data_IF_741058003001
#
_entry.id   IF_741058003001
#
_cell.length_a   1.000
_cell.length_b   1.000
_cell.length_c   1.000
_cell.angle_alpha   90.00
_cell.angle_beta   90.00
_cell.angle_gamma   90.00
#
_symmetry.space_group_name_H-M   'P 1'
#
loop_
_entity.id
_entity.type
_entity.pdbx_description
1 polymer ?
#
# COMPACT_ATOMS: atom_id res chain seq x y z
N UNK A 1 3.96 -6.96 -20.69
CA UNK A 1 2.43 -7.08 -20.15
C UNK A 1 2.17 -7.46 -19.14
N UNK A 2 1.00 -6.70 -18.90
CA UNK A 2 0.86 -6.13 -17.46
C UNK A 2 -0.75 -7.22 -17.21
N UNK A 3 -0.44 -7.89 -15.94
CA UNK A 3 -1.68 -8.63 -15.61
C UNK A 3 -2.28 -8.81 -14.36
N UNK A 4 -3.41 -7.83 -14.01
CA UNK A 4 -4.24 -8.75 -13.49
C UNK A 4 -5.69 -8.00 -13.35
N UNK A 5 -7.03 -8.30 -13.82
CA UNK A 5 -8.27 -8.38 -13.50
C UNK A 5 -8.43 -9.49 -13.30
N UNK A 6 -9.62 -9.79 -11.86
CA UNK A 6 -10.53 -10.36 -11.69
C UNK A 6 -11.10 -10.58 -10.04
N UNK A 7 -12.16 -10.00 -9.72
CA UNK A 7 -12.79 -10.46 -8.61
C UNK A 7 -14.08 -10.44 -8.71
N UNK A 8 -14.46 -11.78 -8.12
CA UNK A 8 -15.84 -12.43 -8.17
C UNK A 8 -16.48 -11.97 -6.75
N UNK A 9 -17.40 -11.59 -6.76
CA UNK A 9 -18.80 -11.24 -5.95
C UNK A 9 -19.53 -12.59 -5.11
N UNK A 10 -19.38 -12.86 -4.00
CA UNK A 10 -20.53 -13.05 -3.57
C UNK A 10 -20.84 -12.14 -1.95
N UNK A 11 -22.21 -12.26 -1.70
CA UNK A 11 -22.86 -11.11 -0.89
C UNK A 11 -22.60 -10.97 0.17
N UNK A 12 -22.91 -9.60 1.05
CA UNK A 12 -22.58 -9.37 2.39
C UNK A 12 -21.40 -9.21 3.22
N UNK A 13 -21.38 -8.19 3.97
CA UNK A 13 -20.73 -7.04 3.48
C UNK A 13 -19.08 -7.21 4.01
N UNK A 14 -18.59 -6.04 3.23
CA UNK A 14 -17.03 -5.12 2.70
C UNK A 14 -16.29 -6.07 3.39
N UNK A 15 -15.80 -7.61 3.08
CA UNK A 15 -14.55 -8.23 2.88
C UNK A 15 -14.02 -7.92 1.34
N UNK A 16 -13.67 -6.59 1.27
CA UNK A 16 -12.29 -6.69 0.22
C UNK A 16 -11.46 -7.89 0.11
N UNK A 17 -12.03 -8.52 -1.10
CA UNK A 17 -11.21 -10.03 -1.19
C UNK A 17 -9.82 -9.76 -2.36
N UNK A 18 -8.44 -9.20 -1.66
CA UNK A 18 -7.63 -9.03 -2.38
C UNK A 18 -7.15 -10.13 -2.90
N UNK A 19 -7.32 -10.34 -4.13
CA UNK A 19 -6.42 -11.62 -4.78
C UNK A 19 -5.50 -11.20 -5.78
N UNK A 20 -4.63 -12.87 -5.36
CA UNK A 20 -3.27 -13.23 -5.40
C UNK A 20 -3.06 -13.25 -7.10
N UNK A 21 -1.80 -12.76 -7.17
CA UNK A 21 -0.92 -12.87 -8.48
C UNK A 21 0.76 -13.59 -8.65
N UNK A 22 1.02 -14.79 -7.63
CA UNK A 22 1.79 -15.43 -7.80
C UNK A 22 3.03 -15.16 -8.31
N UNK A 23 2.94 -14.95 -10.19
CA UNK A 23 3.78 -14.93 -11.17
C UNK A 23 4.58 -14.08 -11.41
N UNK A 24 4.57 -13.09 -10.12
CA UNK A 24 5.52 -11.31 -10.37
C UNK A 24 6.07 -11.54 -8.80
N UNK A 25 6.23 -12.53 -7.99
CA UNK A 25 7.06 -12.50 -6.93
C UNK A 25 7.95 -13.54 -6.53
N UNK A 26 9.54 -12.53 -6.98
CA UNK A 26 10.76 -13.32 -7.14
C UNK A 26 10.94 -14.10 -5.89
N UNK A 27 11.77 -14.58 -5.61
CA UNK A 27 12.45 -15.58 -4.60
C UNK A 27 13.09 -14.49 -3.64
N UNK A 28 13.47 -13.32 -4.27
CA UNK A 28 13.90 -12.06 -3.96
C UNK A 28 13.34 -10.89 -3.13
N UNK A 29 11.92 -11.10 -3.09
CA UNK A 29 10.70 -9.99 -2.89
C UNK A 29 10.30 -10.00 -1.08
N UNK A 30 10.70 -9.06 -0.71
CA UNK A 30 10.07 -8.57 0.70
C UNK A 30 8.57 -8.04 0.66
N UNK A 31 8.11 -8.97 1.75
CA UNK A 31 6.48 -8.71 1.77
C UNK A 31 6.06 -7.50 3.00
N UNK A 32 6.14 -5.90 2.70
CA UNK A 32 6.23 -5.03 3.63
C UNK A 32 5.06 -4.85 4.15
N UNK A 33 4.30 -4.43 4.91
CA UNK A 33 2.97 -4.58 5.68
C UNK A 33 3.30 -3.19 6.46
N UNK A 34 2.07 -2.48 6.53
CA UNK A 34 1.75 -1.51 7.50
C UNK A 34 0.18 -1.06 7.62
N UNK A 35 -0.28 -1.18 9.08
CA UNK A 35 -1.10 -1.55 9.30
C UNK A 35 -1.83 -0.16 9.81
N UNK A 36 -3.55 -0.09 10.36
CA UNK A 36 -3.72 0.91 10.62
C UNK A 36 -3.79 1.02 11.87
N UNK A 37 -4.52 2.38 12.02
CA UNK A 37 -4.75 3.56 13.08
C UNK A 37 -4.83 2.00 14.44
N UNK A 38 -4.52 2.72 15.64
CA UNK A 38 -4.93 1.65 16.50
C UNK A 38 -4.71 -0.12 16.77
N UNK A 39 -4.75 -0.77 15.51
CA UNK A 39 -3.85 -1.84 15.54
C UNK A 39 -2.58 -2.42 15.62
N UNK A 40 -2.58 -3.60 17.11
CA UNK A 40 -0.93 -3.81 17.77
C UNK A 40 -0.10 -4.28 16.88
N UNK A 41 1.18 -3.97 17.39
CA UNK A 41 2.72 -4.29 16.76
C UNK A 41 2.47 -5.69 15.63
N UNK A 42 2.64 -5.81 14.61
CA UNK A 42 2.41 -6.92 13.87
C UNK A 42 1.79 -6.60 12.43
N UNK A 43 1.64 -7.98 11.52
CA UNK A 43 1.05 -7.96 10.45
C UNK A 43 -0.34 -7.25 10.57
N UNK A 44 -0.96 -6.11 9.36
CA UNK A 44 -2.18 -5.58 9.45
C UNK A 44 -2.91 -6.65 9.26
N UNK A 45 -3.78 -6.46 10.34
CA UNK A 45 -5.50 -7.51 10.29
C UNK A 45 -6.08 -7.50 9.03
N UNK A 46 -6.52 -6.28 8.06
CA UNK A 46 -6.72 -6.16 6.89
C UNK A 46 -5.46 -6.98 5.75
N UNK A 47 -4.47 -7.12 5.77
CA UNK A 47 -3.46 -7.55 4.66
C UNK A 47 -3.46 -9.52 5.44
N UNK A 48 -3.46 -9.68 6.69
CA UNK A 48 -3.29 -10.88 7.35
C UNK A 48 -3.43 -12.20 6.55
N UNK A 49 -4.83 -12.47 5.67
CA UNK A 49 -5.55 -13.71 5.12
C UNK A 49 -4.76 -13.62 3.76
N UNK A 50 -4.31 -12.24 2.98
CA UNK A 50 -3.78 -12.25 1.56
C UNK A 50 -2.28 -12.27 1.96
N UNK A 51 -1.72 -12.02 2.87
CA UNK A 51 -0.27 -12.24 2.84
C UNK A 51 0.34 -13.48 3.80
N UNK A 52 -0.59 -14.54 4.06
CA UNK A 52 -0.64 -15.80 4.38
C UNK A 52 -0.37 -16.69 3.69
N UNK A 53 -1.55 -16.20 2.80
CA UNK A 53 -2.15 -17.21 1.47
C UNK A 53 -0.74 -16.96 0.03
N UNK A 54 -0.33 -15.99 0.21
CA UNK A 54 1.13 -15.65 -1.02
C UNK A 54 2.10 -16.47 -0.20
N UNK A 55 2.36 -16.38 1.59
CA UNK A 55 3.83 -17.28 1.90
C UNK A 55 3.43 -19.11 1.81
N UNK A 56 2.12 -19.38 1.82
CA UNK A 56 1.83 -20.64 1.52
C UNK A 56 2.38 -20.71 0.12
N UNK A 57 2.54 -20.00 -0.74
CA UNK A 57 2.58 -20.18 -1.66
C UNK A 57 4.60 -19.78 -2.74
N UNK A 58 5.07 -18.91 -1.63
CA UNK A 58 6.32 -18.42 -2.21
C UNK A 58 6.92 -19.01 -0.68
N UNK A 59 7.58 -20.26 -0.50
CA UNK A 59 8.27 -20.78 0.80
C UNK A 59 9.52 -20.31 1.43
N UNK A 60 9.74 -19.12 0.47
CA UNK A 60 10.99 -18.73 0.88
C UNK A 60 10.59 -17.24 1.30
N UNK A 61 9.52 -16.44 0.80
CA UNK A 61 8.84 -15.12 0.59
C UNK A 61 8.94 -14.76 2.43
N UNK A 62 9.33 -13.83 2.76
CA UNK A 62 9.81 -13.13 3.94
C UNK A 62 8.38 -11.48 3.69
N UNK A 63 8.06 -11.92 5.40
CA UNK A 63 7.10 -10.61 5.62
C UNK A 63 7.63 -9.95 6.51
N UNK A 64 7.27 -8.65 6.69
CA UNK A 64 8.08 -7.27 7.57
C UNK A 64 7.07 -6.84 7.67
N UNK A 65 6.40 -6.71 8.93
CA UNK A 65 5.19 -6.11 9.47
C UNK A 65 6.24 -4.56 10.16
N UNK A 66 5.79 -3.45 9.27
CA UNK A 66 6.49 -1.81 9.69
C UNK A 66 5.95 -2.17 11.38
N UNK A 67 7.37 -1.55 12.14
CA UNK A 67 7.61 -0.92 13.05
C UNK A 67 6.99 0.23 13.66
N UNK A 68 6.23 0.76 13.95
CA UNK A 68 5.79 2.07 14.26
C UNK A 68 4.33 2.09 15.40
N UNK A 69 4.05 3.47 16.13
CA UNK A 69 2.86 3.06 16.73
C UNK A 69 1.92 3.11 16.76
N UNK A 70 1.25 3.46 15.27
CA UNK A 70 -0.40 3.16 14.46
C UNK A 70 -1.25 4.07 15.78
N UNK A 71 -0.69 5.32 16.29
CA UNK A 71 -1.76 6.07 16.86
C UNK A 71 -2.38 6.61 16.88
N UNK A 72 -3.70 7.03 17.25
CA UNK A 72 -4.77 8.03 17.00
C UNK A 72 -4.19 9.49 16.78
N UNK A 73 -3.34 9.82 16.85
CA UNK A 73 -1.94 11.31 16.89
C UNK A 73 -1.89 11.26 14.85
N UNK A 74 -1.94 10.37 14.30
CA UNK A 74 -1.65 9.81 12.84
C UNK A 74 -0.09 10.20 12.29
N UNK A 75 1.06 10.00 13.51
CA UNK A 75 2.28 10.22 13.28
C UNK A 75 2.70 8.81 12.99
N UNK A 76 3.36 8.98 11.37
CA UNK A 76 3.98 8.25 11.09
C UNK A 76 5.52 8.06 10.47
N UNK A 77 6.04 8.72 11.31
CA UNK A 77 7.48 9.69 10.99
C UNK A 77 8.62 8.09 10.88
N UNK A 78 8.53 7.33 12.76
CA UNK A 78 9.07 6.29 12.85
C UNK A 78 8.93 5.34 11.92
N UNK A 79 7.98 4.76 11.41
CA UNK A 79 7.20 3.97 10.18
C UNK A 79 8.10 4.33 8.81
N UNK A 80 8.18 5.55 8.32
CA UNK A 80 8.35 5.88 7.09
C UNK A 80 10.28 5.87 7.14
N UNK A 81 11.01 5.99 8.67
CA UNK A 81 12.18 5.92 8.93
C UNK A 81 12.50 4.45 8.62
N UNK A 82 11.56 3.51 9.33
CA UNK A 82 12.24 1.99 9.15
C UNK A 82 12.03 1.60 7.74
N UNK A 83 10.79 2.32 6.57
CA UNK A 83 10.77 1.77 5.53
C UNK A 83 11.71 2.20 4.72
N UNK A 84 12.32 3.31 4.92
CA UNK A 84 13.45 4.24 4.06
C UNK A 84 15.07 2.88 4.40
N UNK A 85 15.06 3.28 5.67
CA UNK A 85 15.53 2.24 6.11
C UNK A 85 16.15 0.99 5.60
N UNK A 86 14.93 0.02 5.42
CA UNK A 86 14.72 -1.19 4.92
C UNK A 86 15.00 -1.18 3.53
N UNK A 87 14.46 -0.69 2.90
CA UNK A 87 14.54 -0.86 1.22
C UNK A 87 16.12 0.15 1.13
N UNK A 88 16.81 0.73 1.69
CA UNK A 88 17.70 1.18 1.61
C UNK A 88 18.96 0.25 2.09
N UNK A 89 18.69 -0.81 2.66
CA UNK A 89 20.25 -1.33 3.27
C UNK A 89 19.60 -2.68 2.94
N UNK A 90 18.08 -2.87 2.37
CA UNK A 90 18.17 -4.09 1.47
C UNK A 90 18.79 -4.35 0.23
N UNK A 91 18.16 -3.32 -0.37
CA UNK A 91 19.53 -2.97 -1.80
C UNK A 91 20.91 -3.00 -1.93
N UNK A 92 21.55 -2.20 -0.73
CA UNK A 92 22.94 -2.79 -0.74
C UNK A 92 23.15 -3.53 -0.12
N UNK A 93 22.74 -4.62 0.04
CA UNK A 93 23.03 -5.71 0.65
C UNK A 93 22.87 -6.47 -0.66
N UNK A 94 21.53 -6.49 -1.09
CA UNK A 94 20.92 -7.64 -2.32
C UNK A 94 20.52 -6.57 -3.28
N UNK A 95 21.34 -6.15 -4.26
CA UNK A 95 21.34 -4.89 -5.44
C UNK A 95 19.70 -5.26 -5.96
N UNK A 96 19.24 -6.95 -6.45
CA UNK A 96 17.99 -7.27 -6.92
C UNK A 96 17.26 -7.45 -6.10
N UNK A 97 16.85 -6.92 -4.74
CA UNK A 97 15.94 -7.24 -3.88
C UNK A 97 14.88 -6.32 -4.20
N UNK A 98 13.61 -7.21 -4.24
CA UNK A 98 12.52 -6.63 -4.89
C UNK A 98 11.65 -6.13 -3.59
N UNK A 99 10.80 -5.26 -3.36
CA UNK A 99 9.76 -5.10 -2.31
C UNK A 99 8.35 -4.95 -2.85
N UNK A 100 7.12 -5.78 -2.53
CA UNK A 100 5.64 -5.47 -2.65
C UNK A 100 5.04 -5.03 -1.01
N UNK A 101 4.55 -3.95 -1.09
CA UNK A 101 4.33 -3.44 -0.04
C UNK A 101 2.59 -2.97 -0.18
N UNK A 102 2.23 -3.35 1.40
CA UNK A 102 0.54 -3.68 1.22
C UNK A 102 0.68 -2.55 2.44
N UNK A 103 -0.31 -1.49 2.69
CA UNK A 103 -0.26 -0.19 3.42
C UNK A 103 -2.38 -0.40 3.56
N UNK A 104 -2.31 0.29 4.90
CA UNK A 104 -3.95 0.02 5.09
C UNK A 104 -4.51 1.42 6.27
N UNK A 105 -4.87 2.18 5.79
CA UNK A 105 -5.61 3.54 6.74
C UNK A 105 -4.48 4.66 6.88
N UNK A 106 -3.99 4.54 8.42
CA UNK A 106 -2.82 5.48 8.29
C UNK A 106 -1.74 4.33 7.94
N UNK A 107 -1.47 3.62 7.77
CA UNK A 107 -0.23 2.54 7.07
C UNK A 107 -0.20 3.08 5.44
N UNK A 108 -1.22 3.71 4.98
CA UNK A 108 -1.47 4.28 3.45
C UNK A 108 -0.91 5.61 3.39
N UNK A 109 -1.25 6.63 4.63
CA UNK A 109 -0.54 8.23 4.76
C UNK A 109 1.11 7.53 4.83
N UNK A 110 1.66 6.79 5.80
CA UNK A 110 3.43 6.39 5.93
C UNK A 110 3.63 6.48 4.60
N UNK A 111 3.48 5.25 3.25
CA UNK A 111 3.89 4.92 2.13
C UNK A 111 4.10 6.32 0.89
N UNK A 112 3.15 6.92 1.19
CA UNK A 112 3.07 8.05 0.53
C UNK A 112 4.34 9.15 1.02
N UNK A 113 3.75 9.39 2.24
CA UNK A 113 5.55 9.85 2.73
C UNK A 113 6.45 9.50 2.43
N UNK A 114 6.67 8.08 2.68
CA UNK A 114 8.23 7.79 2.45
C UNK A 114 8.32 7.74 0.88
N UNK A 115 7.45 7.06 -0.13
CA UNK A 115 7.88 7.43 -1.50
C UNK A 115 8.20 8.90 -1.68
N UNK A 116 7.99 9.79 -1.57
CA UNK A 116 8.38 11.19 -1.78
C UNK A 116 9.83 11.45 -1.63
N UNK A 117 10.70 10.57 -0.40
CA UNK A 117 11.72 10.63 0.38
C UNK A 117 12.66 9.20 -0.16
N UNK A 118 12.21 8.51 -1.10
CA UNK A 118 13.22 7.53 -1.50
C UNK A 118 14.03 7.87 -3.66
N UNK A 119 15.00 7.02 -2.99
CA UNK A 119 15.66 7.41 -4.68
C UNK A 119 14.53 6.95 -5.57
N UNK A 120 14.91 7.12 -7.00
CA UNK A 120 14.48 6.34 -8.00
C UNK A 120 14.58 4.82 -8.27
N UNK A 121 15.62 4.49 -7.59
CA UNK A 121 16.53 3.16 -7.71
C UNK A 121 15.52 2.44 -6.71
N UNK A 122 15.53 3.15 -5.76
CA UNK A 122 14.28 2.34 -4.61
C UNK A 122 13.41 2.65 -4.75
N UNK A 123 12.73 3.37 -5.83
CA UNK A 123 11.01 3.29 -6.39
C UNK A 123 11.09 2.30 -7.34
N UNK A 124 12.12 2.07 -8.42
CA UNK A 124 11.92 0.92 -9.01
C UNK A 124 12.46 -0.22 -8.74
N UNK A 125 12.96 -0.44 -7.61
CA UNK A 125 12.36 -1.91 -6.66
C UNK A 125 11.05 -2.51 -6.43
N UNK A 126 10.34 -1.29 -5.69
CA UNK A 126 9.10 -1.40 -5.93
C UNK A 126 7.90 -2.50 -7.12
N UNK A 127 7.85 -3.55 -6.38
CA UNK A 127 7.42 -4.51 -7.46
C UNK A 127 5.85 -4.35 -7.18
N UNK A 128 5.55 -4.00 -6.38
CA UNK A 128 3.61 -3.75 -6.01
C UNK A 128 3.59 -3.04 -5.11
N UNK A 129 2.25 -2.26 -5.08
CA UNK A 129 1.78 -1.34 -4.05
C UNK A 129 0.03 -1.79 -3.82
N UNK A 130 0.02 -2.41 -2.83
CA UNK A 130 -1.87 -1.76 -2.59
C UNK A 130 -2.05 -1.09 -1.05
N UNK A 131 -2.92 -0.19 -1.59
CA UNK A 131 -2.87 0.67 -0.28
C UNK A 131 -4.98 0.81 -0.18
N UNK A 132 -5.26 0.15 1.13
CA UNK A 132 -6.80 0.04 1.06
C UNK A 132 -7.29 1.28 2.44
N UNK A 133 -8.05 2.03 2.11
CA UNK A 133 -8.27 3.05 2.75
C UNK A 133 -7.50 4.30 2.86
N UNK A 134 -6.87 4.44 2.25
CA UNK A 134 -5.76 6.20 1.85
C UNK A 134 -6.63 7.20 2.04
N UNK A 135 -6.40 7.89 3.37
CA UNK A 135 -7.01 9.00 3.49
C UNK A 135 -6.52 10.24 3.03
N UNK A 136 -6.35 10.38 2.03
CA UNK A 136 -5.54 11.15 0.89
C UNK A 136 -6.22 10.94 -0.26
N UNK A 137 -6.76 9.98 -0.47
CA UNK A 137 -7.22 9.45 -2.14
C UNK A 137 -7.52 10.43 -2.27
N UNK A 138 -7.71 10.76 -4.07
CA UNK A 138 -8.05 12.05 -4.59
C UNK A 138 -8.74 11.51 -6.10
N UNK A 139 -9.20 12.32 -7.04
CA UNK A 139 -9.94 11.78 -8.23
C UNK A 139 -8.62 11.43 -8.88
N UNK A 140 -9.14 10.77 -9.84
CA UNK A 140 -8.56 11.02 -11.62
C UNK A 140 -7.08 10.35 -11.62
N UNK A 141 -6.99 9.24 -10.57
CA UNK A 141 -5.42 8.91 -10.36
C UNK A 141 -5.38 7.32 -11.10
N UNK A 142 -4.81 7.03 -11.90
CA UNK A 142 -4.59 5.92 -13.04
C UNK A 142 -4.37 4.53 -12.17
N UNK A 143 -3.85 4.46 -10.34
CA UNK A 143 -3.51 3.64 -9.68
C UNK A 143 -5.16 3.38 -8.90
N UNK A 144 -6.28 4.34 -9.04
CA UNK A 144 -7.09 4.26 -7.84
C UNK A 144 -8.47 3.03 -8.93
N UNK A 145 -8.50 2.45 -7.65
CA UNK A 145 -9.51 0.74 -7.56
C UNK A 145 -10.88 1.28 -7.46
N UNK A 146 -11.86 0.95 -7.55
CA UNK A 146 -13.18 0.66 -6.19
C UNK A 146 -12.90 -0.77 -5.60
N UNK A 147 -14.17 -1.07 -4.80
CA UNK A 147 -14.04 -1.73 -3.25
C UNK A 147 -13.70 -3.40 -4.31
N UNK A 148 -14.09 -3.89 -5.85
CA UNK A 148 -13.99 -4.78 -6.67
C UNK A 148 -12.93 -5.01 -7.26
N UNK A 149 -11.56 -3.92 -7.00
CA UNK A 149 -10.52 -3.66 -8.20
C UNK A 149 -10.44 -3.27 -9.52
N UNK A 150 -12.19 -3.21 -9.76
CA UNK A 150 -11.98 -2.26 -11.23
C UNK A 150 -11.75 -1.31 -11.43
N UNK A 151 -10.72 -0.80 -12.24
CA UNK A 151 -10.43 0.40 -12.86
C UNK A 151 -11.27 1.18 -12.74
N UNK A 152 -11.32 2.75 -11.89
CA UNK A 152 -12.68 3.19 -11.59
C UNK A 152 -13.27 3.18 -10.77
N UNK A 153 -13.13 4.48 -9.72
CA UNK A 153 -13.44 5.07 -9.11
C UNK A 153 -13.25 6.53 -8.22
N UNK A 154 -13.70 7.19 -9.31
CA UNK A 154 -13.29 8.40 -9.67
C UNK A 154 -14.03 9.97 -9.03
N UNK A 155 -14.50 9.62 -8.31
CA UNK A 155 -15.10 10.42 -7.17
C UNK A 155 -15.04 10.52 -5.94
N UNK A 156 -14.46 9.37 -5.38
CA UNK A 156 -14.03 9.03 -3.70
C UNK A 156 -13.00 10.43 -3.25
N UNK A 157 -13.44 11.02 -2.32
CA UNK A 157 -12.22 12.13 -2.01
C UNK A 157 -11.49 11.60 -0.42
N UNK A 158 -10.44 11.53 -0.29
CA UNK A 158 -10.19 10.60 1.36
C UNK A 158 -10.43 12.04 2.42
N UNK A 159 -10.65 10.95 3.21
CA UNK A 159 -11.14 11.49 4.49
C UNK A 159 -10.39 13.19 5.25
N UNK A 160 -8.98 12.81 4.78
CA UNK A 160 -8.66 14.35 5.09
C UNK A 160 -7.85 15.16 3.95
N UNK A 161 -8.47 15.15 3.01
CA UNK A 161 -8.05 15.85 2.13
C UNK A 161 -8.75 17.40 2.03
N UNK A 162 -9.91 17.33 2.29
CA UNK A 162 -11.09 18.82 2.76
C UNK A 162 -10.15 19.45 4.02
N UNK A 163 -9.46 18.39 5.01
CA UNK A 163 -8.95 18.90 6.16
C UNK A 163 -7.50 19.45 6.15
N UNK A 164 -6.90 19.23 4.81
CA UNK A 164 -5.61 19.41 3.76
C UNK A 164 -5.68 20.61 3.68
N UNK A 165 -6.48 20.82 2.33
CA UNK A 165 -6.94 22.13 1.84
C UNK A 165 -7.26 23.23 2.75
N UNK A 166 -8.49 22.83 3.55
CA UNK A 166 -8.67 23.52 4.36
C UNK A 166 -7.40 24.64 5.61
N UNK A 167 -6.35 23.42 5.72
CA UNK A 167 -5.70 23.80 6.80
C UNK A 167 -4.01 24.27 5.69
N UNK A 168 -4.12 24.50 4.04
CA UNK A 168 -3.03 24.74 3.47
C UNK A 168 -2.00 23.63 3.75
N UNK A 169 -1.93 22.64 3.87
CA UNK A 169 -1.02 21.62 4.09
C UNK A 169 -0.82 20.81 2.97
N UNK A 170 0.21 20.61 2.15
CA UNK A 170 0.26 19.59 0.81
C UNK A 170 -0.36 18.09 1.14
N UNK A 171 -1.21 17.48 0.33
CA UNK A 171 -1.73 16.60 0.45
C UNK A 171 -0.50 15.76 -0.28
N UNK A 172 -0.19 14.76 0.55
CA UNK A 172 0.75 13.64 0.09
C UNK A 172 0.10 12.57 -0.56
N UNK A 173 1.05 12.46 -1.92
CA UNK A 173 0.33 12.18 -3.21
C UNK A 173 1.42 10.84 -4.06
N UNK A 174 1.20 9.45 -4.17
CA UNK A 174 1.78 9.28 -5.06
C UNK A 174 3.04 9.40 -6.41
N UNK A 175 3.91 9.48 -6.29
CA UNK A 175 4.84 10.03 -7.77
C UNK A 175 4.23 9.80 -9.11
N UNK A 176 4.49 10.56 -9.92
CA UNK A 176 2.92 10.20 -10.90
C UNK A 176 3.68 8.85 -11.70
N UNK A 177 5.12 8.87 -11.89
CA UNK A 177 5.12 7.91 -12.71
C UNK A 177 5.17 6.31 -11.93
N UNK A 178 4.86 6.37 -10.95
CA UNK A 178 4.53 4.90 -10.05
C UNK A 178 2.91 5.13 -10.20
N UNK A 179 2.42 6.27 -10.24
CA UNK A 179 0.37 6.16 -10.17
C UNK A 179 0.10 5.33 -11.31
N UNK A 180 1.70 5.93 -12.88
CA UNK A 180 0.92 5.38 -13.96
C UNK A 180 1.53 4.49 -14.62
N UNK A 181 2.71 3.44 -13.57
CA UNK A 181 2.91 2.44 -13.57
C UNK A 181 2.49 1.23 -13.87
N UNK A 182 0.99 1.14 -13.38
CA UNK A 182 0.11 -0.32 -13.36
C UNK A 182 0.69 -0.84 -12.36
N UNK A 183 2.11 -0.51 -11.30
CA UNK A 183 1.90 -1.42 -9.88
C UNK A 183 1.66 -1.41 -8.90
N UNK A 184 0.54 -0.16 -8.71
CA UNK A 184 -0.50 0.62 -7.71
C UNK A 184 -1.57 0.03 -7.43
N UNK A 185 -2.47 -0.23 -7.22
CA UNK A 185 -4.06 -0.14 -6.54
C UNK A 185 -4.01 0.47 -4.69
N UNK A 186 -4.59 1.62 -5.64
CA UNK A 186 -5.24 2.22 -4.29
C UNK A 186 -6.97 2.29 -4.18
N UNK A 187 -7.28 1.59 -3.32
CA UNK A 187 -8.20 1.04 -2.86
C UNK A 187 -9.31 1.95 -2.36
N UNK A 188 -9.34 3.25 -3.34
CA UNK A 188 -10.30 4.41 -2.35
C UNK A 188 -11.84 3.48 -2.32
N UNK A 189 -12.13 3.40 -1.16
CA UNK A 189 -13.51 2.96 -0.50
C UNK A 189 -14.21 4.12 -0.35
N UNK A 190 -15.40 4.17 -0.81
CA UNK A 190 -16.73 5.23 -0.38
C UNK A 190 -17.14 4.67 0.99
N UNK A 191 -16.78 5.85 1.77
CA UNK A 191 -17.37 5.44 3.14
C UNK A 191 -19.01 5.30 3.19
N UNK A 192 -20.02 4.47 2.84
CA UNK A 192 -20.91 4.30 3.07
C UNK A 192 -21.74 4.64 4.13
N UNK A 193 -22.17 5.93 3.58
CA UNK A 193 -23.16 6.76 4.86
C UNK A 193 -24.51 5.91 5.93
#
# INVERSE_FOLDING_TARGET
>A
MSLLQQVTTIETPAHIVLQENPTNISLTTELIDARGTNEPQGVSIMFYPMLQSILAKVPDGVRLPVEYPAGVDQNTTSGQEFNINTINQGLQRCPNQTYALSRYSQGATLILRTLAKLSAEAINSVSSVILVGNPYCVPNKLSNVNGTGQVGNDATVGLFVASATANNKSIPQLPDKLDQSGKVLDYCLEVSS
#
